data_IF_645070666092
#
_entry.id   IF_645070666092
#
_cell.length_a   1.000
_cell.length_b   1.000
_cell.length_c   1.000
_cell.angle_alpha   90.00
_cell.angle_beta   90.00
_cell.angle_gamma   90.00
#
_symmetry.space_group_name_H-M   'P 1'
#
loop_
_entity.id
_entity.type
_entity.pdbx_description
1 polymer ?
#
# COMPACT_ATOMS: atom_id res chain seq x y z
N UNK A 1 -18.07 -7.50 9.71
CA UNK A 1 -16.10 -6.87 9.85
C UNK A 1 -15.59 -6.55 8.63
N UNK A 2 -15.37 -5.46 8.80
CA UNK A 2 -14.27 -4.84 7.81
C UNK A 2 -12.90 -4.93 7.33
N UNK A 3 -12.34 -4.86 6.30
CA UNK A 3 -11.31 -5.29 5.66
C UNK A 3 -11.04 -3.97 4.86
N UNK A 4 -10.06 -2.82 4.69
CA UNK A 4 -9.62 -2.08 4.12
C UNK A 4 -8.58 -1.70 3.55
N UNK A 5 -8.88 -2.03 2.16
CA UNK A 5 -6.99 -1.63 1.05
C UNK A 5 -7.16 -0.45 1.08
N UNK A 6 -6.15 0.22 1.62
CA UNK A 6 -5.63 1.68 1.18
C UNK A 6 -4.32 1.94 0.21
N UNK A 7 -4.85 1.63 -1.12
CA UNK A 7 -3.60 2.61 -2.15
C UNK A 7 -3.10 3.47 -2.11
N UNK A 8 -1.68 3.54 -2.12
CA UNK A 8 -1.17 4.90 -2.07
C UNK A 8 -0.26 4.90 -3.24
N UNK A 9 -0.09 5.91 -4.00
CA UNK A 9 0.91 6.63 -4.58
C UNK A 9 0.56 7.34 -5.87
N UNK A 10 1.28 7.92 -6.54
CA UNK A 10 1.23 8.98 -8.16
C UNK A 10 1.39 8.29 -9.20
N UNK A 11 -0.17 8.17 -10.12
CA UNK A 11 -0.02 7.22 -11.29
C UNK A 11 0.72 7.60 -12.47
N UNK A 12 1.33 8.90 -12.00
CA UNK A 12 1.61 9.77 -13.40
C UNK A 12 3.30 9.68 -12.92
N UNK A 13 4.12 8.49 -11.79
CA UNK A 13 5.22 8.95 -11.64
C UNK A 13 6.07 7.14 -12.21
N UNK A 14 5.84 7.04 -12.92
CA UNK A 14 6.15 5.51 -13.17
C UNK A 14 6.26 4.62 -12.28
N UNK A 15 6.69 3.73 -11.04
CA UNK A 15 6.61 3.02 -10.51
C UNK A 15 6.25 3.36 -8.71
N UNK A 16 5.67 4.41 -8.69
CA UNK A 16 5.00 4.94 -7.51
C UNK A 16 3.94 5.07 -8.05
N UNK A 17 3.39 4.46 -8.92
CA UNK A 17 1.74 3.97 -9.85
C UNK A 17 1.24 2.50 -8.97
N UNK A 18 2.13 2.06 -8.58
CA UNK A 18 1.90 0.72 -7.73
C UNK A 18 0.28 0.51 -7.24
N UNK A 19 0.36 1.59 -6.17
CA UNK A 19 -0.74 1.62 -5.30
C UNK A 19 -2.16 1.89 -6.08
N UNK A 20 -2.25 2.47 -7.28
CA UNK A 20 -3.37 3.09 -7.92
C UNK A 20 -3.27 1.90 -8.68
N UNK A 21 -2.51 1.90 -9.45
CA UNK A 21 -2.59 0.26 -10.60
C UNK A 21 -3.38 -0.41 -9.92
N UNK A 22 -3.33 -1.29 -8.49
CA UNK A 22 -4.10 -2.16 -7.44
C UNK A 22 -4.93 -2.05 -7.53
N UNK A 23 -5.73 -0.35 -7.31
CA UNK A 23 -6.52 0.21 -6.46
C UNK A 23 -7.73 -0.19 -7.99
N UNK A 24 -6.67 0.47 -9.10
CA UNK A 24 -7.29 0.09 -10.33
C UNK A 24 -8.16 -1.71 -11.03
N UNK A 25 -7.18 -2.46 -10.91
CA UNK A 25 -7.07 -3.71 -10.89
C UNK A 25 -8.90 -4.39 -10.03
N UNK A 26 -8.70 -3.67 -8.98
CA UNK A 26 -9.80 -4.15 -7.93
C UNK A 26 -10.99 -3.71 -8.56
N UNK A 27 -10.91 -2.35 -9.13
CA UNK A 27 -12.31 -1.71 -9.28
C UNK A 27 -12.71 -2.54 -10.66
N UNK A 28 -12.35 -3.12 -11.65
CA UNK A 28 -12.38 -3.70 -12.45
C UNK A 28 -12.62 -5.20 -12.25
N UNK A 29 -12.26 -5.75 -11.04
CA UNK A 29 -12.23 -7.27 -11.29
C UNK A 29 -12.39 -7.41 -9.64
N UNK A 30 -13.05 -6.96 -8.63
CA UNK A 30 -12.48 -7.30 -6.97
C UNK A 30 -12.46 -8.47 -6.39
N UNK A 31 -11.33 -8.51 -5.70
CA UNK A 31 -10.90 -9.49 -4.98
C UNK A 31 -11.28 -9.38 -3.74
N UNK A 32 -12.21 -10.63 -3.19
CA UNK A 32 -12.15 -10.78 -1.62
C UNK A 32 -13.40 -10.11 -1.12
N UNK A 33 -13.27 -9.44 0.01
CA UNK A 33 -14.11 -8.46 0.18
C UNK A 33 -13.84 -7.43 1.09
N UNK A 34 -12.38 -6.62 0.47
CA UNK A 34 -11.94 -5.48 1.01
C UNK A 34 -12.59 -4.29 0.25
N UNK A 35 -12.58 -3.32 0.96
CA UNK A 35 -13.00 -1.88 0.79
C UNK A 35 -11.89 -1.42 0.19
N UNK A 36 -11.75 -0.80 -1.16
CA UNK A 36 -10.52 -0.69 -1.50
C UNK A 36 -11.08 1.00 -1.59
N UNK A 37 -9.81 1.55 -1.28
CA UNK A 37 -10.01 3.15 -0.95
C UNK A 37 -7.90 3.56 -1.98
N UNK A 38 -8.74 4.20 -3.33
CA UNK A 38 -7.90 4.71 -3.93
C UNK A 38 -7.08 6.43 -3.13
N UNK A 39 -6.22 5.96 -2.30
CA UNK A 39 -5.40 7.36 -1.70
C UNK A 39 -4.65 8.37 -2.59
N UNK A 40 -3.87 7.52 -3.79
CA UNK A 40 -3.34 8.52 -4.84
C UNK A 40 -2.27 9.38 -3.82
N UNK A 41 -2.13 10.18 -4.08
CA UNK A 41 -0.75 10.90 -3.38
C UNK A 41 -0.84 11.90 -1.96
N UNK A 42 -2.28 11.26 -1.87
CA UNK A 42 -2.75 11.78 -0.40
C UNK A 42 -3.53 11.63 0.39
N UNK A 43 -3.25 9.98 0.75
CA UNK A 43 -3.54 9.87 1.92
C UNK A 43 -4.68 10.42 2.43
N UNK A 44 -3.88 11.61 3.05
CA UNK A 44 -4.28 12.19 4.65
C UNK A 44 -5.83 12.38 4.61
N UNK A 45 -6.33 12.61 2.92
CA UNK A 45 -7.78 12.58 2.64
C UNK A 45 -8.66 12.06 3.42
N UNK A 46 -7.94 10.64 3.20
CA UNK A 46 -9.10 9.49 3.61
C UNK A 46 -8.93 9.21 5.26
N UNK A 47 -7.92 9.49 5.90
CA UNK A 47 -8.49 9.28 7.38
C UNK A 47 -9.49 9.33 7.95
N UNK A 48 -10.48 10.19 7.81
CA UNK A 48 -11.85 10.46 8.30
C UNK A 48 -12.46 9.11 7.73
N UNK A 49 -12.69 8.91 6.65
CA UNK A 49 -13.29 7.47 5.92
C UNK A 49 -12.68 6.55 6.69
N UNK A 50 -11.74 6.24 7.04
CA UNK A 50 -10.62 5.18 7.52
C UNK A 50 -11.39 4.91 9.16
N UNK A 51 -11.35 5.67 9.40
CA UNK A 51 -11.51 5.86 11.12
C UNK A 51 -13.12 5.56 11.09
N UNK A 52 -14.23 6.27 10.29
CA UNK A 52 -15.43 5.82 9.99
C UNK A 52 -16.25 4.30 9.83
N UNK A 53 -15.16 3.77 9.46
CA UNK A 53 -14.95 2.53 8.78
C UNK A 53 -14.70 1.23 9.97
N UNK A 54 -13.81 1.88 10.71
CA UNK A 54 -13.61 1.40 11.78
C UNK A 54 -12.83 -0.28 11.34
N UNK A 55 -12.35 -0.46 10.06
CA UNK A 55 -11.63 -1.65 9.50
C UNK A 55 -11.31 -2.46 10.83
N UNK A 56 -11.67 -3.48 10.81
CA UNK A 56 -10.79 -4.76 11.89
C UNK A 56 -9.55 -4.55 11.20
N UNK A 57 -8.83 -4.82 9.50
CA UNK A 57 -7.43 -4.75 9.30
C UNK A 57 -7.82 -3.52 8.06
N UNK A 58 -6.07 -2.90 8.13
CA UNK A 58 -6.15 -2.00 7.50
C UNK A 58 -4.52 -2.94 6.42
N UNK A 59 -4.95 -2.57 5.27
CA UNK A 59 -3.52 -2.95 4.27
C UNK A 59 -3.45 -1.63 3.68
N UNK A 60 -1.98 -0.94 3.54
CA UNK A 60 -1.45 -0.08 2.84
C UNK A 60 -0.96 -0.66 2.02
N UNK A 61 -0.63 -0.50 0.79
CA UNK A 61 0.43 -0.92 -0.06
C UNK A 61 0.88 0.78 -0.89
N UNK A 62 1.99 0.13 -0.94
CA UNK A 62 2.76 1.68 -1.75
C UNK A 62 4.40 1.62 -2.34
N UNK A 63 4.43 2.46 -3.41
CA UNK A 63 6.04 1.92 -3.65
C UNK A 63 6.77 2.43 -2.93
N UNK A 64 7.86 1.61 -2.44
CA UNK A 64 8.75 1.58 -1.29
C UNK A 64 10.42 1.30 -1.49
N UNK A 65 10.99 2.25 -0.93
CA UNK A 65 12.61 2.42 -1.34
C UNK A 65 12.96 1.36 0.15
N UNK A 66 13.42 0.26 -0.17
CA UNK A 66 13.63 -0.64 0.94
C UNK A 66 14.97 -0.81 0.47
N UNK A 67 16.15 -0.59 -0.05
CA UNK A 67 17.31 -1.01 -1.06
C UNK A 67 17.71 -2.30 -1.52
N UNK A 68 15.86 -2.73 -2.07
CA UNK A 68 15.86 -4.33 -2.69
C UNK A 68 16.11 -3.94 -3.76
N UNK A 69 15.84 -5.26 -5.10
CA UNK A 69 15.69 -5.01 -6.26
C UNK A 69 14.23 -5.18 -6.46
N UNK A 70 14.12 -4.26 -7.33
CA UNK A 70 12.79 -3.75 -8.42
C UNK A 70 12.02 -4.85 -8.15
N UNK A 71 10.49 -4.90 -7.49
CA UNK A 71 9.85 -5.86 -7.69
C UNK A 71 9.66 -6.84 -6.25
N UNK A 72 10.40 -6.29 -5.67
CA UNK A 72 10.47 -7.06 -3.87
C UNK A 72 9.67 -6.61 -3.64
N UNK A 73 9.15 -7.59 -2.59
CA UNK A 73 7.49 -7.14 -1.76
C UNK A 73 7.96 -7.61 -0.15
N UNK A 74 7.80 -6.85 0.60
CA UNK A 74 7.87 -7.19 1.99
C UNK A 74 6.76 -6.40 2.94
N UNK A 75 6.20 -7.09 4.15
CA UNK A 75 5.69 -6.60 4.94
C UNK A 75 6.60 -6.02 5.87
N UNK A 76 6.25 -4.38 6.02
CA UNK A 76 7.18 -3.53 7.06
C UNK A 76 6.41 -3.61 8.50
N UNK A 77 6.86 -3.58 9.30
CA UNK A 77 5.74 -2.88 10.86
C UNK A 77 5.70 -1.71 10.79
N UNK A 78 4.07 -1.26 11.31
CA UNK A 78 4.01 0.08 11.45
C UNK A 78 5.27 0.75 12.49
N UNK A 79 5.31 0.28 13.42
CA UNK A 79 6.03 0.23 14.34
C UNK A 79 7.57 1.20 14.22
N UNK A 80 8.08 0.05 13.16
CA UNK A 80 9.19 0.47 12.61
C UNK A 80 9.69 1.28 11.73
N UNK A 81 8.19 1.86 10.66
CA UNK A 81 8.34 3.08 10.15
C UNK A 81 8.59 4.49 10.88
N UNK A 82 8.12 4.29 11.59
CA UNK A 82 8.79 5.82 12.69
C UNK A 82 10.58 5.80 12.68
N UNK A 83 11.09 4.98 13.15
CA UNK A 83 12.36 4.62 12.90
C UNK A 83 13.50 4.71 11.74
N UNK A 84 12.63 4.68 10.69
CA UNK A 84 13.15 4.43 9.17
C UNK A 84 12.95 5.88 8.49
N UNK A 85 14.12 6.29 8.18
CA UNK A 85 13.70 7.05 6.96
C UNK A 85 13.73 6.57 5.64
N UNK A 86 12.20 6.05 5.49
CA UNK A 86 11.97 5.49 4.43
C UNK A 86 11.52 6.62 3.01
N UNK A 87 12.49 6.28 2.04
CA UNK A 87 12.12 7.31 1.68
C UNK A 87 11.14 6.63 0.19
N UNK A 88 9.38 7.33 1.10
CA UNK A 88 8.47 7.81 0.31
C UNK A 88 8.46 8.50 -1.00
N UNK A 89 7.33 8.23 -1.54
CA UNK A 89 7.91 9.68 -2.89
C UNK A 89 6.30 10.75 -2.22
N UNK A 90 5.80 10.34 -0.88
CA UNK A 90 4.95 11.65 -0.66
C UNK A 90 5.51 12.33 0.72
N UNK A 91 4.81 13.16 0.78
CA UNK A 91 5.46 14.56 1.89
C UNK A 91 4.81 14.29 3.10
N UNK A 92 3.81 13.38 3.43
CA UNK A 92 3.64 13.14 4.77
C UNK A 92 4.17 11.60 4.88
N UNK A 93 4.96 11.84 6.27
CA UNK A 93 5.37 10.59 6.66
C UNK A 93 4.41 9.74 7.15
N UNK A 94 4.30 8.52 6.75
CA UNK A 94 3.31 6.91 6.51
C UNK A 94 3.27 7.17 8.36
N UNK A 95 4.68 7.16 9.22
CA UNK A 95 4.19 6.82 10.56
C UNK A 95 2.92 7.99 11.35
N UNK A 96 2.95 9.10 10.84
CA UNK A 96 1.87 10.18 11.45
C UNK A 96 0.88 9.50 10.79
N UNK A 97 0.30 9.00 9.45
CA UNK A 97 -0.64 8.63 9.05
C UNK A 97 -1.42 7.43 10.05
N UNK A 98 -0.18 6.43 10.52
CA UNK A 98 -0.66 5.17 11.17
C UNK A 98 -0.99 5.46 12.47
N UNK A 99 -0.14 6.68 12.87
CA UNK A 99 -0.58 6.81 14.58
C UNK A 99 -2.04 7.89 14.35
N UNK A 100 -2.98 8.50 13.08
CA UNK A 100 -3.96 9.26 13.45
C UNK A 100 -5.00 8.29 13.34
N UNK A 101 -4.93 6.97 12.95
CA UNK A 101 -6.11 5.97 12.69
C UNK A 101 -5.90 4.39 13.24
N UNK A 102 -4.55 4.38 13.75
CA UNK A 102 -3.83 3.02 14.74
C UNK A 102 -5.09 2.62 15.91
N UNK A 103 -5.68 3.36 16.72
CA UNK A 103 -6.88 3.44 17.51
C UNK A 103 -8.40 2.96 16.96
N UNK A 104 -8.19 3.41 15.63
CA UNK A 104 -9.71 3.06 15.23
C UNK A 104 -9.39 1.47 14.40
N UNK A 105 -8.89 1.24 14.07
CA UNK A 105 -8.53 0.21 13.42
C UNK A 105 -7.51 -1.18 14.28
N UNK A 106 -8.22 -2.20 14.05
CA UNK A 106 -7.63 -3.53 14.31
C UNK A 106 -6.09 -3.89 14.46
N UNK A 107 -5.88 -3.56 13.09
CA UNK A 107 -4.29 -4.42 12.95
C UNK A 107 -4.29 -3.36 11.56
N UNK A 108 -3.07 -2.76 11.30
CA UNK A 108 -2.22 -1.77 10.34
C UNK A 108 -1.52 -2.87 9.83
N UNK A 109 -1.34 -3.29 8.45
CA UNK A 109 0.07 -3.84 7.60
C UNK A 109 0.19 -3.15 6.67
N UNK A 110 1.09 -3.06 6.27
CA UNK A 110 2.15 -1.97 5.38
C UNK A 110 2.68 -3.04 4.43
N UNK A 111 2.51 -2.87 3.01
CA UNK A 111 3.30 -3.66 2.15
C UNK A 111 3.67 -2.74 1.39
N UNK A 112 5.29 -3.03 1.03
CA UNK A 112 6.39 -2.02 0.55
C UNK A 112 6.72 -2.96 -0.82
N UNK A 113 6.26 -2.52 -2.09
CA UNK A 113 6.63 -2.37 -3.02
C UNK A 113 8.19 -2.05 -3.56
N UNK A 114 9.14 -2.77 -3.86
CA UNK A 114 10.50 -1.85 -3.94
C UNK A 114 10.37 -1.29 -5.80
N UNK A 115 10.07 -0.23 -5.85
CA UNK A 115 10.35 0.40 -7.10
C UNK A 115 12.12 0.57 -8.11
N UNK A 116 12.29 0.67 -9.17
CA UNK A 116 12.60 0.58 -9.82
C UNK A 116 12.90 2.58 -10.40
N UNK A 117 11.61 2.72 -11.14
CA UNK A 117 12.08 4.18 -11.84
C UNK A 117 11.01 5.19 -11.09
N UNK A 118 11.46 5.97 -10.33
CA UNK A 118 9.81 6.69 -10.07
C UNK A 118 10.34 8.30 -10.66
N UNK A 119 9.52 8.69 -12.04
CA UNK A 119 9.82 9.64 -12.60
C UNK A 119 8.30 10.05 -13.33
N UNK A 120 8.27 11.60 -13.66
CA UNK A 120 7.01 11.64 -14.24
C UNK A 120 6.99 11.23 -15.61
N UNK A 121 6.09 10.54 -16.09
CA UNK A 121 5.53 10.13 -17.45
C UNK A 121 6.42 8.78 -17.50
N UNK A 122 7.22 8.32 -16.60
CA UNK A 122 7.72 7.10 -16.73
C UNK A 122 6.69 5.98 -16.84
N UNK A 123 6.81 4.88 -17.83
CA UNK A 123 6.08 3.85 -17.68
C UNK A 123 6.43 2.86 -16.20
N UNK A 124 5.64 2.32 -15.48
CA UNK A 124 5.61 1.52 -14.71
C UNK A 124 6.17 -0.27 -15.27
N UNK A 125 7.98 -0.28 -14.70
CA UNK A 125 8.32 -1.26 -15.13
C UNK A 125 8.02 -2.62 -14.81
N UNK A 126 8.47 -3.51 -15.49
CA UNK A 126 7.98 -4.81 -15.80
C UNK A 126 7.78 -5.63 -14.36
N UNK A 127 8.74 -5.68 -13.70
CA UNK A 127 8.92 -6.10 -12.11
C UNK A 127 7.92 -5.45 -10.99
N UNK A 128 7.81 -4.04 -11.16
CA UNK A 128 7.20 -3.67 -10.40
C UNK A 128 5.49 -4.06 -10.97
N UNK A 129 5.15 -3.74 -11.98
CA UNK A 129 3.35 -4.31 -12.30
C UNK A 129 3.66 -6.01 -12.22
N UNK A 130 4.30 -6.96 -12.06
CA UNK A 130 4.36 -8.29 -11.47
C UNK A 130 3.74 -8.10 -10.46
N UNK A 131 4.51 -7.07 -9.54
CA UNK A 131 4.73 -7.73 -8.33
C UNK A 131 3.47 -7.34 -7.83
N UNK A 132 2.48 -5.73 -8.43
CA UNK A 132 0.91 -5.77 -8.15
C UNK A 132 0.44 -6.70 -8.66
N UNK A 133 0.55 -7.76 -9.63
CA UNK A 133 -0.01 -8.43 -9.65
C UNK A 133 -0.26 -9.93 -9.22
N UNK A 134 0.83 -10.54 -8.08
CA UNK A 134 1.02 -11.01 -7.02
C UNK A 134 0.59 -10.46 -6.04
N UNK A 135 0.23 -9.03 -5.81
CA UNK A 135 -0.38 -8.45 -4.80
C UNK A 135 -1.99 -8.50 -4.56
N UNK A 136 -2.14 -8.81 -5.61
CA UNK A 136 -3.63 -8.74 -6.30
C UNK A 136 -4.10 -10.34 -6.03
N UNK A 137 -3.27 -11.05 -6.29
CA UNK A 137 -3.65 -12.52 -6.72
C UNK A 137 -3.77 -13.07 -4.97
N UNK A 138 -3.68 -12.34 -4.13
CA UNK A 138 -3.82 -12.73 -2.70
C UNK A 138 -4.28 -11.90 -2.02
N UNK A 139 -5.15 -11.36 -2.49
CA UNK A 139 -6.35 -10.56 -1.79
C UNK A 139 -7.29 -11.19 -1.40
N UNK A 140 -8.00 -11.84 -2.54
CA UNK A 140 -8.72 -12.82 -1.97
C UNK A 140 -8.06 -13.92 -0.99
N UNK A 141 -9.24 -14.35 -0.12
CA UNK A 141 -8.64 -15.08 0.94
C UNK A 141 -7.48 -15.10 1.84
N UNK A 142 -6.83 -13.92 2.21
CA UNK A 142 -6.05 -13.07 2.90
C UNK A 142 -5.96 -13.66 4.21
N UNK A 143 -4.89 -14.91 4.71
CA UNK A 143 -5.00 -15.29 6.23
C UNK A 143 -3.31 -14.21 6.89
N UNK A 144 -3.57 -13.49 7.93
CA UNK A 144 -2.50 -13.25 8.45
C UNK A 144 -1.31 -12.03 7.48
N UNK A 145 -0.21 -12.41 7.43
CA UNK A 145 0.54 -11.85 6.63
C UNK A 145 0.25 -12.05 4.64
N UNK A 146 -0.23 -12.40 4.45
CA UNK A 146 -0.83 -12.65 3.23
C UNK A 146 0.28 -13.66 2.45
N UNK A 147 1.08 -14.13 3.10
CA UNK A 147 2.39 -15.13 2.97
C UNK A 147 3.74 -14.16 2.52
N UNK A 148 3.41 -12.94 2.45
CA UNK A 148 4.56 -11.96 2.69
C UNK A 148 5.84 -11.96 3.24
N UNK A 149 6.99 -11.95 3.16
CA UNK A 149 7.76 -12.39 4.11
C UNK A 149 7.79 -10.60 4.67
N UNK A 150 9.01 -10.91 5.99
CA UNK A 150 9.06 -9.09 6.63
C UNK A 150 9.71 -8.42 5.97
N UNK A 151 10.14 -7.44 6.15
CA UNK A 151 11.27 -6.55 6.06
C UNK A 151 12.48 -6.61 6.92
#
# INVERSE_FOLDING_TARGET
MTDVLLCVGNSMMGDDGAGPLLAEMCAANPQGNWVVIDGGSAPENDVVAIRELRPERLLIVDATDMGLNPGEIRLIDPDDIAGMFMMTTHNMPLNYLVDQIKDDVGEVMFLGIQPDIVGFYYPMTPPVKEAVEVVYSRLEGWVGDGGFSPL
#
